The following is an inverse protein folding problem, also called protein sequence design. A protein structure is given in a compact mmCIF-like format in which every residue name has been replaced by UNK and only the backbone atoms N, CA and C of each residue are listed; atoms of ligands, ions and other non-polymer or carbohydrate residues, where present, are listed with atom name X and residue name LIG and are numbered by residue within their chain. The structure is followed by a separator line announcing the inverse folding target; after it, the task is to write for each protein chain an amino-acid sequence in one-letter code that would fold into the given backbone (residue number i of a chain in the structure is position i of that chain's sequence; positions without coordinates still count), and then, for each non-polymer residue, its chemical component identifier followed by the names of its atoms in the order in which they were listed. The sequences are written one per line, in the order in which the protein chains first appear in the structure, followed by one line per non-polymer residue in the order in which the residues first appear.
data_IF_196629403731
#
_entry.id   IF_196629403731
#
_cell.length_a   1.000
_cell.length_b   1.000
_cell.length_c   1.000
_cell.angle_alpha   90.00
_cell.angle_beta   90.00
_cell.angle_gamma   90.00
#
_symmetry.space_group_name_H-M   'P 1'
#
loop_
_entity.id
_entity.type
_entity.pdbx_description
1 polymer ?
#
# COMPACT_ATOMS: atom_id res chain seq x y z
N UNK A 1 -18.18 18.88 -1.48
CA UNK A 1 -17.39 18.17 -2.74
C UNK A 1 -16.06 17.57 -2.57
N UNK A 2 -15.47 16.89 -2.64
CA UNK A 2 -14.08 16.38 -3.42
C UNK A 2 -13.56 16.48 -4.39
N UNK A 3 -13.20 17.69 -4.80
CA UNK A 3 -12.75 17.37 -6.36
C UNK A 3 -11.60 17.45 -7.00
N UNK A 4 -10.62 17.39 -5.88
CA UNK A 4 -9.36 16.42 -6.44
C UNK A 4 -9.15 15.49 -6.18
N UNK A 5 -10.38 14.62 -5.61
CA UNK A 5 -10.02 13.48 -5.52
C UNK A 5 -10.59 12.74 -6.73
N UNK A 6 -11.65 13.47 -7.37
CA UNK A 6 -12.36 13.30 -8.68
C UNK A 6 -12.00 13.24 -10.08
N UNK A 7 -11.00 14.75 -9.59
CA UNK A 7 -10.26 15.03 -10.71
C UNK A 7 -9.06 13.61 -11.14
N UNK A 8 -8.62 13.43 -9.78
CA UNK A 8 -7.42 12.32 -9.72
C UNK A 8 -7.92 10.87 -10.23
N UNK A 9 -9.44 10.67 -9.72
CA UNK A 9 -10.03 9.23 -10.55
C UNK A 9 -10.03 9.25 -11.61
N UNK A 10 -10.46 11.02 -12.50
CA UNK A 10 -11.16 10.68 -13.72
C UNK A 10 -12.54 10.60 -13.74
N UNK A 11 -13.08 11.30 -12.58
CA UNK A 11 -14.75 10.82 -12.42
C UNK A 11 -15.34 12.34 -12.81
N UNK A 12 -16.14 12.36 -13.37
CA UNK A 12 -16.94 13.53 -13.87
C UNK A 12 -17.65 14.00 -12.63
N UNK A 13 -18.56 15.51 -12.33
CA UNK A 13 -18.93 15.76 -11.41
C UNK A 13 -20.00 15.06 -10.85
N UNK A 14 -20.96 13.96 -11.66
CA UNK A 14 -21.80 13.67 -10.61
C UNK A 14 -22.20 12.21 -11.00
N UNK A 15 -20.41 11.27 -11.64
CA UNK A 15 -19.99 10.13 -11.11
C UNK A 15 -19.99 9.77 -9.90
N UNK A 16 -20.54 8.44 -9.27
CA UNK A 16 -20.43 7.91 -8.20
C UNK A 16 -18.96 7.68 -8.12
N UNK A 17 -18.75 8.24 -6.45
CA UNK A 17 -17.87 8.36 -5.39
C UNK A 17 -17.49 7.14 -5.16
N UNK A 18 -16.24 6.02 -5.29
CA UNK A 18 -15.60 5.33 -4.41
C UNK A 18 -15.49 5.27 -3.23
N UNK A 19 -15.96 4.21 -2.49
CA UNK A 19 -16.17 4.15 -0.87
C UNK A 19 -14.80 4.46 -0.26
N UNK A 20 -14.80 4.82 0.49
CA UNK A 20 -13.39 5.05 1.01
C UNK A 20 -12.45 4.00 1.56
N UNK A 21 -13.23 3.33 1.52
CA UNK A 21 -12.50 1.78 1.88
C UNK A 21 -11.92 0.86 0.40
N UNK A 22 -12.49 1.68 -0.53
CA UNK A 22 -12.73 0.61 -1.92
C UNK A 22 -10.72 0.31 -2.50
N UNK A 23 -10.25 1.15 -2.18
CA UNK A 23 -8.34 1.50 -2.53
C UNK A 23 -7.72 0.13 -1.61
N UNK A 24 -8.33 0.15 0.13
CA UNK A 24 -7.94 -0.80 0.58
C UNK A 24 -8.25 -1.95 0.56
N UNK A 25 -9.66 -2.17 -0.01
CA UNK A 25 -10.07 -3.47 -0.23
C UNK A 25 -9.56 -4.36 -1.39
N UNK A 26 -9.68 -3.36 -2.25
CA UNK A 26 -8.94 -3.56 -3.48
C UNK A 26 -7.19 -4.52 -3.37
N UNK A 27 -6.99 -3.80 -2.49
CA UNK A 27 -5.15 -3.82 -2.51
C UNK A 27 -5.48 -5.37 -1.68
N UNK A 28 -6.33 -5.69 -1.12
CA UNK A 28 -6.62 -6.89 0.23
C UNK A 28 -7.26 -8.21 -0.54
N UNK A 29 -8.13 -8.00 -1.71
CA UNK A 29 -8.49 -8.46 -2.32
C UNK A 29 -8.28 -9.16 -3.98
N UNK A 30 -8.61 -7.90 -4.65
CA UNK A 30 -8.30 -7.81 -5.97
C UNK A 30 -6.78 -8.19 -6.52
N UNK A 31 -6.11 -8.07 -5.65
CA UNK A 31 -4.70 -7.48 -5.83
C UNK A 31 -4.06 -8.65 -4.98
N UNK A 32 -4.61 -9.23 -4.19
CA UNK A 32 -4.05 -9.94 -2.85
C UNK A 32 -3.35 -11.04 -4.08
N UNK A 33 -1.76 -11.51 -3.63
CA UNK A 33 -1.08 -12.35 -4.04
C UNK A 33 -0.87 -11.90 -5.31
N UNK A 34 -0.59 -10.55 -5.97
CA UNK A 34 0.34 -9.83 -6.84
C UNK A 34 1.36 -8.86 -6.67
N UNK A 35 2.11 -8.96 -7.22
CA UNK A 35 3.43 -8.05 -7.05
C UNK A 35 3.24 -6.52 -8.24
N UNK A 36 2.19 -6.58 -8.36
CA UNK A 36 1.99 -5.30 -9.14
C UNK A 36 2.21 -3.73 -8.46
N UNK A 37 2.13 -3.82 -7.11
CA UNK A 37 1.96 -2.38 -6.53
C UNK A 37 3.60 -2.22 -6.38
N UNK A 38 4.55 -3.38 -6.51
CA UNK A 38 5.99 -3.17 -6.09
C UNK A 38 6.59 -2.91 -7.72
N UNK A 39 5.88 -3.30 -8.62
CA UNK A 39 6.20 -3.19 -10.44
C UNK A 39 5.78 -1.69 -10.15
N UNK A 40 4.75 -1.22 -9.92
CA UNK A 40 4.52 0.35 -10.53
C UNK A 40 5.36 1.52 -9.63
N UNK A 41 5.87 0.89 -8.11
CA UNK A 41 6.83 1.79 -7.45
C UNK A 41 7.76 1.59 -8.35
N UNK A 42 8.69 0.31 -8.22
CA UNK A 42 9.96 0.46 -8.85
C UNK A 42 9.99 1.14 -10.44
N UNK A 43 8.75 1.53 -11.19
CA UNK A 43 9.01 1.58 -12.31
C UNK A 43 8.56 3.51 -12.01
N UNK A 44 7.90 4.03 -11.21
CA UNK A 44 8.27 5.02 -10.40
C UNK A 44 9.03 5.84 -10.11
N UNK A 45 10.14 4.97 -9.14
CA UNK A 45 11.40 5.17 -8.81
C UNK A 45 12.21 5.31 -10.21
N UNK A 46 12.05 4.09 -11.11
CA UNK A 46 13.11 4.70 -12.32
C UNK A 46 12.85 5.59 -13.02
N UNK A 47 11.83 5.78 -13.31
CA UNK A 47 11.32 6.97 -13.80
C UNK A 47 12.00 8.36 -13.02
N UNK A 48 11.81 8.55 -11.99
CA UNK A 48 12.58 9.74 -10.68
C UNK A 48 13.91 9.70 -11.18
N UNK A 49 14.45 8.54 -11.15
CA UNK A 49 16.24 8.28 -11.32
C UNK A 49 15.89 8.92 -12.97
N UNK A 50 15.50 8.30 -13.94
CA UNK A 50 16.19 8.71 -15.18
C UNK A 50 15.83 10.53 -15.64
N UNK A 51 14.51 11.09 -14.25
CA UNK A 51 14.42 12.39 -14.46
C UNK A 51 15.56 13.31 -13.54
N UNK A 52 16.25 12.10 -12.98
CA UNK A 52 17.44 13.12 -11.95
C UNK A 52 17.03 13.86 -11.06
N UNK A 53 15.90 13.11 -10.55
CA UNK A 53 15.12 13.59 -8.99
C UNK A 53 15.57 13.18 -8.10
N UNK A 54 16.16 11.69 -8.49
CA UNK A 54 17.14 11.13 -6.91
C UNK A 54 18.32 10.69 -7.42
N UNK A 55 18.99 11.37 -6.51
CA UNK A 55 20.53 10.87 -6.48
C UNK A 55 20.75 9.77 -5.60
N UNK A 56 21.54 8.62 -6.03
CA UNK A 56 21.44 7.38 -5.64
C UNK A 56 22.91 7.37 -4.75
N UNK A 57 22.99 8.10 -4.04
CA UNK A 57 23.85 7.99 -2.83
C UNK A 57 23.46 8.32 -1.90
N UNK A 58 22.51 8.61 -1.13
CA UNK A 58 21.93 8.08 0.32
C UNK A 58 20.39 7.65 -0.04
N UNK A 59 20.53 6.18 0.59
CA UNK A 59 19.35 5.43 1.12
C UNK A 59 18.82 6.07 2.55
N UNK A 60 17.87 6.53 2.91
CA UNK A 60 17.23 6.78 3.87
C UNK A 60 16.02 5.70 4.15
N UNK A 61 16.36 4.56 4.72
CA UNK A 61 14.70 3.97 5.35
C UNK A 61 14.64 4.36 6.92
N UNK A 62 13.41 5.25 6.58
CA UNK A 62 12.80 5.82 7.90
C UNK A 62 11.58 3.91 8.25
N UNK A 63 11.49 3.29 9.55
CA UNK A 63 11.22 2.31 9.43
C UNK A 63 10.02 3.56 10.65
N UNK A 64 8.64 3.91 9.93
CA UNK A 64 7.87 4.17 10.16
C UNK A 64 7.42 3.15 10.84
N UNK A 65 7.08 3.15 12.55
CA UNK A 65 5.84 2.30 13.31
C UNK A 65 4.95 2.86 13.06
N UNK A 66 4.15 2.27 11.72
CA UNK A 66 2.17 2.49 11.91
C UNK A 66 2.30 1.87 12.80
N UNK A 67 1.46 3.05 13.80
CA UNK A 67 0.76 2.30 14.96
C UNK A 67 -0.36 1.82 14.79
N UNK A 68 -0.60 0.04 14.72
CA UNK A 68 -1.93 -0.64 14.25
C UNK A 68 -3.17 0.33 15.22
N UNK A 69 -4.07 0.31 14.74
CA UNK A 69 -5.25 -0.03 15.23
C UNK A 69 -5.59 -1.16 15.65
N UNK A 70 -4.77 -1.84 16.57
CA UNK A 70 -5.01 -3.32 16.84
C UNK A 70 -6.10 -2.97 18.06
N UNK A 71 -6.97 -3.48 18.40
CA UNK A 71 -8.05 -3.63 18.95
C UNK A 71 -7.27 -4.60 19.92
N UNK A 72 -6.39 -4.60 21.34
CA UNK A 72 -5.78 -4.99 22.26
C UNK A 72 -6.35 -6.37 22.74
N UNK A 73 -7.74 -6.60 22.43
CA UNK A 73 -8.72 -7.66 22.94
C UNK A 73 -9.31 -8.79 22.35
N UNK A 74 -8.36 -8.63 20.70
CA UNK A 74 -8.66 -9.73 19.69
C UNK A 74 -7.49 -10.73 19.30
N UNK A 75 -7.83 -11.71 20.17
CA UNK A 75 -6.45 -12.85 20.63
C UNK A 75 -7.07 -13.79 19.22
N UNK A 76 -6.65 -14.54 18.30
CA UNK A 76 -7.08 -15.80 17.93
C UNK A 76 -5.48 -16.53 18.14
N UNK A 77 -5.87 -17.85 19.08
CA UNK A 77 -5.53 -18.75 19.44
C UNK A 77 -4.74 -19.74 18.12
N UNK A 78 -3.41 -19.67 18.32
CA UNK A 78 -2.88 -20.37 17.17
C UNK A 78 -1.76 -21.78 17.22
N UNK A 79 -1.80 -22.81 17.38
CA UNK A 79 -0.94 -23.94 17.85
C UNK A 79 0.14 -23.82 16.81
N UNK A 80 1.13 -23.64 17.44
CA UNK A 80 2.16 -23.74 16.47
C UNK A 80 3.01 -25.42 16.55
N UNK A 81 3.56 -25.65 15.63
CA UNK A 81 3.77 -27.13 16.18
C UNK A 81 5.38 -27.12 15.98
N UNK A 82 6.03 -27.12 17.08
CA UNK A 82 7.76 -27.08 17.08
C UNK A 82 8.27 -27.61 16.34
N UNK A 83 8.87 -27.68 15.58
CA UNK A 83 9.81 -28.86 14.85
C UNK A 83 11.43 -28.18 15.63
N UNK A 84 11.87 -28.97 15.99
CA UNK A 84 13.63 -29.20 16.33
C UNK A 84 13.94 -29.44 15.26
N UNK A 85 15.48 -28.61 14.42
CA UNK A 85 16.33 -28.95 14.11
C UNK A 85 17.31 -29.08 14.61
N UNK A 86 17.82 -30.43 14.43
CA UNK A 86 19.07 -30.68 14.60
C UNK A 86 19.94 -30.91 13.58
#
# INVERSE_FOLDING_TARGET
MNIAYRWFLGLKFHDPVPHHSTISWNRQHRFKDTDIFQEIFDEIVLQAINHKMVGGRVLFTDSTHLKANANKHKFTKQEVEVVAIL
#
